data_IF_131623586817
#
_entry.id   IF_131623586817
#
_cell.length_a   1.000
_cell.length_b   1.000
_cell.length_c   1.000
_cell.angle_alpha   90.00
_cell.angle_beta   90.00
_cell.angle_gamma   90.00
#
_symmetry.space_group_name_H-M   'P 1'
#
loop_
_entity.id
_entity.type
_entity.pdbx_description
1 polymer ?
#
# COMPACT_ATOMS: atom_id res chain seq x y z
N UNK A 1 -4.86 -14.64 -18.77
CA UNK A 1 -5.67 -14.89 -19.93
C UNK A 1 -6.61 -13.69 -19.46
N UNK A 2 -7.56 -12.87 -20.33
CA UNK A 2 -8.58 -12.79 -20.17
C UNK A 2 -9.54 -13.77 -19.90
N UNK A 3 -10.23 -13.38 -18.31
CA UNK A 3 -11.35 -14.19 -17.42
C UNK A 3 -10.72 -14.89 -16.22
N UNK A 4 -9.22 -14.56 -16.23
CA UNK A 4 -8.75 -15.17 -14.69
C UNK A 4 -8.98 -13.89 -13.75
N UNK A 5 -9.06 -14.64 -12.24
CA UNK A 5 -8.77 -13.09 -11.24
C UNK A 5 -7.44 -12.64 -11.10
N UNK A 6 -7.90 -11.30 -11.64
CA UNK A 6 -6.63 -10.28 -11.84
C UNK A 6 -6.48 -10.19 -13.69
N UNK A 7 -7.24 -10.76 -14.45
CA UNK A 7 -7.06 -10.53 -15.74
C UNK A 7 -7.56 -8.85 -15.88
N UNK A 8 -6.57 -8.54 -16.45
CA UNK A 8 -6.00 -7.21 -17.46
C UNK A 8 -4.65 -6.53 -17.09
N UNK A 9 -4.18 -5.29 -17.21
CA UNK A 9 -2.73 -5.34 -17.70
C UNK A 9 -2.63 -4.63 -16.19
N UNK A 10 -1.60 -5.71 -15.31
CA UNK A 10 -0.70 -5.14 -14.06
C UNK A 10 0.00 -4.03 -14.18
N UNK A 11 0.29 -3.18 -13.42
CA UNK A 11 1.38 -2.80 -12.97
C UNK A 11 2.12 -2.64 -11.19
N UNK A 12 3.32 -2.95 -11.50
CA UNK A 12 4.01 -2.66 -9.79
C UNK A 12 3.98 -0.80 -9.63
N UNK A 13 3.20 -0.78 -9.12
CA UNK A 13 2.55 1.05 -9.06
C UNK A 13 3.64 1.46 -8.06
N UNK A 14 4.04 0.86 -6.82
CA UNK A 14 5.03 1.23 -5.85
C UNK A 14 6.00 0.58 -5.29
N UNK A 15 6.87 0.34 -5.20
CA UNK A 15 7.83 -0.74 -4.22
C UNK A 15 9.00 0.02 -3.60
N UNK A 16 8.76 -1.00 -2.30
CA UNK A 16 9.74 -0.54 -1.48
C UNK A 16 9.86 -1.87 0.13
N UNK A 17 10.03 -1.28 0.82
CA UNK A 17 9.84 -2.24 2.27
C UNK A 17 8.89 -1.97 3.61
N UNK A 18 8.99 -2.38 4.23
CA UNK A 18 7.64 -1.78 5.38
C UNK A 18 8.28 -1.99 6.95
N UNK A 19 7.80 -1.55 7.56
CA UNK A 19 7.76 -1.67 9.41
C UNK A 19 7.10 -1.93 10.32
N UNK A 20 6.64 -3.30 10.61
CA UNK A 20 5.65 -2.69 11.94
C UNK A 20 5.83 -1.94 13.13
N UNK A 21 5.05 -1.49 13.23
CA UNK A 21 5.01 -0.57 14.33
C UNK A 21 3.56 -0.67 15.27
N UNK A 22 2.99 -1.56 15.42
CA UNK A 22 2.15 -2.29 16.19
C UNK A 22 2.40 -2.21 17.48
N UNK A 23 2.38 -2.00 18.61
CA UNK A 23 2.47 -2.31 19.89
C UNK A 23 0.70 -2.57 20.28
N UNK A 24 0.61 -3.13 21.22
CA UNK A 24 -0.38 -3.27 22.48
C UNK A 24 0.33 -3.24 23.83
N UNK A 25 -0.21 -2.60 25.10
CA UNK A 25 -0.08 -2.78 26.69
C UNK A 25 1.36 -2.32 26.32
N UNK A 26 1.89 -1.35 25.88
CA UNK A 26 3.21 -0.94 25.35
C UNK A 26 4.17 -1.89 24.83
N UNK A 27 4.01 -3.17 24.11
CA UNK A 27 4.84 -4.21 23.50
C UNK A 27 4.31 -4.54 22.44
N UNK A 28 5.33 -4.15 21.64
CA UNK A 28 5.26 -4.58 19.87
C UNK A 28 4.55 -5.79 19.73
N UNK A 29 3.65 -6.35 19.20
CA UNK A 29 3.29 -7.42 18.80
C UNK A 29 3.58 -8.15 17.32
N UNK A 30 3.55 -8.71 16.78
CA UNK A 30 4.68 -9.33 15.47
C UNK A 30 3.03 -8.50 14.67
N UNK A 31 3.14 -8.39 13.27
CA UNK A 31 2.45 -7.77 12.29
C UNK A 31 1.50 -9.42 11.98
N UNK A 32 1.83 -10.61 12.01
CA UNK A 32 0.45 -11.60 11.77
C UNK A 32 -0.62 -11.37 13.00
N UNK A 33 -0.06 -10.89 13.87
CA UNK A 33 -0.93 -10.79 15.26
C UNK A 33 -2.00 -9.63 15.17
N UNK A 34 -0.92 -8.01 14.68
CA UNK A 34 -1.96 -7.21 14.47
C UNK A 34 -3.05 -7.11 13.51
N UNK A 35 -2.63 -7.93 12.81
CA UNK A 35 -3.17 -8.57 11.19
C UNK A 35 -4.85 -9.23 11.44
N UNK A 36 -4.35 -10.27 12.22
CA UNK A 36 -5.55 -11.24 12.78
C UNK A 36 -6.39 -10.55 13.72
N UNK A 37 -6.15 -9.08 14.70
CA UNK A 37 -6.89 -8.62 15.36
C UNK A 37 -7.48 -7.28 14.81
N UNK A 38 -7.18 -7.19 13.77
CA UNK A 38 -8.01 -6.23 12.69
C UNK A 38 -7.33 -4.98 12.84
N UNK A 39 -6.16 -4.76 13.03
CA UNK A 39 -5.26 -3.24 13.75
C UNK A 39 -3.89 -3.26 13.61
N UNK A 40 -3.37 -2.85 12.37
CA UNK A 40 -1.75 -3.04 12.28
C UNK A 40 -1.61 -1.61 11.45
N UNK A 41 -0.45 -0.66 12.44
CA UNK A 41 0.42 0.30 12.28
C UNK A 41 1.00 -0.54 11.91
N UNK A 42 2.05 0.37 10.45
CA UNK A 42 3.11 0.49 9.89
C UNK A 42 3.91 1.22 9.05
N UNK A 43 4.72 1.36 9.16
CA UNK A 43 6.29 2.50 8.33
C UNK A 43 5.97 1.79 7.52
N UNK A 44 6.08 3.07 5.94
CA UNK A 44 6.26 2.31 4.50
C UNK A 44 7.51 3.33 4.33
N UNK A 45 8.50 2.55 3.20
CA UNK A 45 9.62 2.95 3.02
C UNK A 45 9.02 2.49 1.42
N UNK A 46 8.31 3.28 0.28
CA UNK A 46 8.40 3.07 -1.26
C UNK A 46 8.56 4.29 -1.91
N UNK A 47 8.80 4.45 -3.37
CA UNK A 47 8.63 5.09 -4.19
C UNK A 47 8.21 6.40 -4.18
N UNK A 48 6.97 6.00 -3.81
CA UNK A 48 5.98 6.88 -4.15
C UNK A 48 4.85 7.00 -2.65
N UNK A 49 4.85 6.10 -2.13
CA UNK A 49 4.37 5.61 -0.31
C UNK A 49 5.26 5.78 0.55
N UNK A 50 5.73 7.04 1.90
CA UNK A 50 6.38 6.81 2.63
C UNK A 50 5.87 6.60 4.12
N UNK A 51 6.33 7.26 5.09
CA UNK A 51 5.92 7.45 6.41
C UNK A 51 4.51 6.18 7.28
N UNK A 52 4.19 6.92 7.93
CA UNK A 52 3.16 6.05 8.61
C UNK A 52 2.11 5.43 8.56
N UNK A 53 1.03 4.41 8.22
CA UNK A 53 -0.05 3.83 8.17
C UNK A 53 -0.75 2.96 8.93
N UNK A 54 -2.00 3.05 8.79
CA UNK A 54 -2.57 1.89 9.67
C UNK A 54 -3.49 1.46 8.58
N UNK A 55 -4.11 0.04 8.95
CA UNK A 55 -4.81 -0.42 8.46
C UNK A 55 -5.59 -0.89 9.38
N UNK A 56 -7.32 -0.53 9.53
CA UNK A 56 -8.19 -0.88 10.38
C UNK A 56 -9.21 -1.79 9.84
N UNK A 57 -9.74 -3.09 10.32
CA UNK A 57 -11.06 -3.87 10.40
C UNK A 57 -12.15 -3.34 10.63
N UNK A 58 -13.00 -3.12 10.11
CA UNK A 58 -14.36 -1.97 10.57
C UNK A 58 -15.41 -3.32 10.13
N UNK A 59 -15.48 -3.76 9.50
CA UNK A 59 -15.92 -5.65 8.81
C UNK A 59 -15.58 -6.74 8.24
N UNK A 60 -16.21 -7.58 8.33
CA UNK A 60 -15.69 -9.08 7.90
C UNK A 60 -15.15 -8.48 6.40
N UNK A 61 -13.94 -8.36 5.91
CA UNK A 61 -13.37 -8.67 4.75
C UNK A 61 -13.78 -7.28 4.47
N UNK A 62 -13.73 -5.98 5.00
CA UNK A 62 -14.11 -4.53 5.00
C UNK A 62 -13.05 -3.86 5.85
N UNK A 63 -11.84 -3.03 5.11
CA UNK A 63 -10.37 -2.84 5.41
C UNK A 63 -10.03 -1.14 4.98
N UNK A 64 -9.97 -0.50 6.34
CA UNK A 64 -9.87 1.17 6.20
C UNK A 64 -8.46 1.26 6.23
N UNK A 65 -7.72 1.54 4.79
CA UNK A 65 -6.04 2.30 4.93
C UNK A 65 -6.49 3.67 5.42
N UNK A 66 -5.31 4.26 5.86
CA UNK A 66 -5.16 5.46 6.94
C UNK A 66 -4.12 5.81 6.88
N UNK A 67 -3.36 6.91 6.51
CA UNK A 67 -2.38 7.85 6.25
C UNK A 67 -1.93 8.13 7.88
N UNK A 68 -1.10 7.83 8.64
CA UNK A 68 -1.12 8.99 9.60
C UNK A 68 -0.26 10.30 9.64
N UNK A 69 -0.84 11.01 10.48
CA UNK A 69 -0.37 12.59 10.74
C UNK A 69 1.15 12.70 11.25
N UNK A 70 2.27 13.01 10.10
CA UNK A 70 3.52 12.78 10.17
C UNK A 70 4.41 13.60 9.26
N UNK A 71 5.08 13.80 9.47
CA UNK A 71 6.14 14.13 8.44
C UNK A 71 6.23 14.26 6.80
N UNK A 72 5.46 12.71 6.36
CA UNK A 72 5.24 12.51 4.77
C UNK A 72 3.90 12.82 4.87
N UNK A 73 3.11 13.41 5.46
CA UNK A 73 1.49 13.67 5.19
C UNK A 73 1.63 15.03 5.00
N UNK A 74 1.27 14.63 3.10
CA UNK A 74 0.99 16.62 2.66
C UNK A 74 -0.35 16.55 1.87
N UNK A 75 -1.50 16.94 2.82
CA UNK A 75 -2.87 16.64 1.89
C UNK A 75 -2.99 17.77 0.91
N UNK A 76 -2.29 18.43 0.14
CA UNK A 76 -1.76 19.28 -0.98
C UNK A 76 -1.82 18.14 -2.04
N UNK A 77 -0.69 16.90 -2.31
CA UNK A 77 -0.20 16.29 -3.00
C UNK A 77 -1.20 15.07 -3.39
N UNK A 78 -1.91 15.05 -4.82
CA UNK A 78 -2.40 13.85 -5.17
C UNK A 78 -1.52 13.01 -5.34
N UNK A 79 -0.99 11.85 -4.73
CA UNK A 79 -0.45 10.99 -4.82
C UNK A 79 -0.63 9.61 -6.03
N UNK A 80 -1.57 10.05 -6.62
CA UNK A 80 -2.26 9.51 -7.83
C UNK A 80 -1.75 9.22 -9.08
N UNK A 81 -1.38 11.07 -9.18
CA UNK A 81 -0.98 11.63 -10.56
C UNK A 81 0.43 11.04 -10.96
N UNK A 82 1.18 10.06 -10.31
CA UNK A 82 2.16 9.26 -10.01
C UNK A 82 2.00 8.01 -10.72
N UNK A 83 1.64 8.07 -12.17
CA UNK A 83 1.08 7.20 -13.03
C UNK A 83 2.12 6.25 -13.41
N UNK A 84 3.29 6.63 -13.76
CA UNK A 84 4.27 5.53 -13.98
C UNK A 84 4.90 4.40 -12.74
N UNK A 85 4.90 3.17 -14.07
CA UNK A 85 5.81 1.94 -12.74
C UNK A 85 7.10 2.26 -11.92
N UNK A 86 6.98 2.00 -11.01
CA UNK A 86 8.02 1.97 -10.20
C UNK A 86 9.28 0.88 -10.48
N UNK A 87 8.97 -0.42 -10.78
CA UNK A 87 9.79 -0.96 -11.70
C UNK A 87 10.16 -0.06 -12.82
N UNK A 88 9.74 -0.03 -14.20
CA UNK A 88 9.84 0.07 -15.19
C UNK A 88 9.77 1.25 -15.64
N UNK A 89 9.09 2.54 -15.01
CA UNK A 89 9.06 4.14 -15.41
C UNK A 89 7.74 4.09 -16.82
N UNK A 90 7.87 2.75 -17.37
CA UNK A 90 6.06 2.64 -17.81
C UNK A 90 4.78 3.14 -17.45
N UNK A 91 4.09 3.37 -18.27
CA UNK A 91 2.68 4.13 -18.30
C UNK A 91 1.84 2.63 -18.36
N UNK A 92 0.64 2.28 -17.34
CA UNK A 92 -0.65 1.77 -18.18
C UNK A 92 -0.52 0.99 -19.14
N UNK A 93 -0.96 2.16 -20.56
CA UNK A 93 -1.16 2.22 -21.94
C UNK A 93 0.05 1.36 -22.69
N UNK A 94 1.35 1.86 -21.76
CA UNK A 94 2.82 1.14 -22.67
C UNK A 94 2.64 -0.26 -22.04
N UNK A 95 2.40 -1.06 -20.96
CA UNK A 95 2.72 -2.04 -20.42
C UNK A 95 1.66 -2.77 -21.10
N UNK A 96 0.06 -2.78 -21.40
CA UNK A 96 -0.83 -3.20 -22.32
C UNK A 96 -0.34 -3.32 -24.13
N UNK A 97 0.33 -2.27 -24.33
CA UNK A 97 0.53 -2.39 -25.40
C UNK A 97 1.72 -3.69 -25.71
N UNK A 98 2.60 -4.11 -24.94
CA UNK A 98 4.24 -4.82 -24.82
C UNK A 98 3.66 -5.55 -24.41
N UNK A 99 2.40 -6.63 -23.36
CA UNK A 99 2.04 -7.53 -23.13
C UNK A 99 0.61 -8.58 -24.52
N UNK A 100 0.80 -7.51 -24.91
CA UNK A 100 -0.19 -8.20 -26.68
C UNK A 100 0.80 -8.70 -27.66
#
# INVERSE_FOLDING_TARGET
>A
PEGEYGAGTVMVWDKGTYKNTTEKDDKKISAEEAFRKGHISFELKGKKLMGGWGLNRFQENKWLLVKKDDDEADRRVNILKKEKSAKTGRTMKQIEKEER
#
